data_IF_369930498007
#
_entry.id   IF_369930498007
#
_cell.length_a   1.000
_cell.length_b   1.000
_cell.length_c   1.000
_cell.angle_alpha   90.00
_cell.angle_beta   90.00
_cell.angle_gamma   90.00
#
_symmetry.space_group_name_H-M   'P 1'
#
loop_
_entity.id
_entity.type
_entity.pdbx_description
1 polymer ?
#
# COMPACT_ATOMS: atom_id res chain seq x y z
N UNK A 1 -2.74 53.12 -7.70
CA UNK A 1 -3.90 53.02 -6.59
C UNK A 1 -5.45 52.46 -7.33
N UNK A 2 -5.68 51.35 -6.34
CA UNK A 2 -6.84 51.55 -5.30
C UNK A 2 -8.07 51.37 -5.87
N UNK A 3 -9.31 50.51 -5.62
CA UNK A 3 -9.18 49.38 -5.19
C UNK A 3 -10.77 48.42 -5.72
N UNK A 4 -11.09 47.83 -4.99
CA UNK A 4 -12.40 46.96 -4.72
C UNK A 4 -13.52 46.59 -5.77
N UNK A 5 -14.15 46.06 -6.25
CA UNK A 5 -15.00 45.15 -6.43
C UNK A 5 -15.34 44.39 -7.30
N UNK A 6 -15.38 43.44 -7.28
CA UNK A 6 -15.44 42.13 -7.88
C UNK A 6 -16.46 41.01 -6.59
N UNK A 7 -17.31 41.46 -6.11
CA UNK A 7 -17.96 40.70 -5.14
C UNK A 7 -19.57 41.16 -5.42
N UNK A 8 -20.33 40.43 -6.27
CA UNK A 8 -22.05 40.37 -6.78
C UNK A 8 -22.19 40.02 -8.26
N UNK A 9 -21.94 38.61 -7.79
CA UNK A 9 -22.70 38.07 -9.41
C UNK A 9 -23.51 36.55 -9.27
N UNK A 10 -23.30 35.63 -7.90
CA UNK A 10 -23.72 34.56 -7.40
C UNK A 10 -25.32 34.73 -6.73
N UNK A 11 -25.11 35.83 -5.89
CA UNK A 11 -26.96 36.15 -5.13
C UNK A 11 -27.64 37.10 -5.90
N UNK A 12 -28.07 36.17 -7.14
CA UNK A 12 -29.31 36.48 -8.03
C UNK A 12 -30.50 35.70 -8.40
N UNK A 13 -30.35 34.71 -8.03
CA UNK A 13 -31.22 33.09 -9.04
C UNK A 13 -31.88 32.48 -7.64
N UNK A 14 -31.13 32.68 -6.19
CA UNK A 14 -31.95 32.06 -4.98
C UNK A 14 -33.20 32.58 -4.28
N UNK A 15 -33.56 33.71 -4.77
CA UNK A 15 -34.50 34.82 -4.10
C UNK A 15 -35.64 34.44 -4.96
N UNK A 16 -36.02 33.33 -6.03
CA UNK A 16 -37.40 33.20 -6.23
C UNK A 16 -38.33 32.32 -6.50
N UNK A 17 -37.27 30.72 -5.33
CA UNK A 17 -37.49 29.34 -5.09
C UNK A 17 -38.24 29.28 -3.76
N UNK A 18 -38.16 30.09 -2.76
CA UNK A 18 -38.47 29.96 -1.22
C UNK A 18 -39.97 31.13 -1.25
N UNK A 19 -40.91 30.29 -1.55
CA UNK A 19 -42.33 30.76 -1.34
C UNK A 19 -43.60 29.95 -1.35
N UNK A 20 -43.79 29.35 -0.63
CA UNK A 20 -45.35 28.71 -0.55
C UNK A 20 -45.55 27.10 -0.65
N UNK A 21 -45.02 26.44 1.28
CA UNK A 21 -45.94 25.78 1.43
C UNK A 21 -47.17 26.46 1.99
N UNK A 22 -48.45 26.36 1.54
CA UNK A 22 -49.98 26.65 2.20
C UNK A 22 -50.96 26.46 1.40
N UNK A 23 -51.72 25.42 2.01
CA UNK A 23 -53.26 25.14 1.52
C UNK A 23 -53.71 25.13 0.24
N UNK A 24 -54.11 23.42 -0.06
CA UNK A 24 -55.73 22.98 -0.28
C UNK A 24 -56.56 23.77 -1.46
N UNK A 25 -56.96 23.09 -2.07
CA UNK A 25 -58.34 22.53 -2.68
C UNK A 25 -58.50 23.09 -4.17
N UNK A 26 -59.29 21.37 -4.81
CA UNK A 26 -59.75 21.34 -5.67
C UNK A 26 -60.35 21.79 -7.46
N UNK A 27 -59.74 21.05 -7.87
CA UNK A 27 -60.72 20.86 -9.29
C UNK A 27 -60.57 21.32 -10.76
N UNK A 28 -60.01 20.62 -12.23
CA UNK A 28 -60.66 20.61 -13.16
C UNK A 28 -60.13 21.54 -14.28
N UNK A 29 -59.94 20.78 -15.38
CA UNK A 29 -59.68 20.75 -16.68
C UNK A 29 -58.98 22.42 -17.13
N UNK A 30 -58.43 21.73 -17.82
CA UNK A 30 -57.60 22.48 -18.77
C UNK A 30 -56.09 22.61 -19.23
N UNK A 31 -55.83 21.97 -20.22
CA UNK A 31 -54.33 21.79 -20.56
C UNK A 31 -53.52 22.96 -20.61
N UNK A 32 -52.39 22.94 -20.13
CA UNK A 32 -51.05 23.53 -20.45
C UNK A 32 -49.88 22.84 -20.13
N UNK A 33 -49.22 22.40 -21.20
CA UNK A 33 -48.16 21.61 -21.02
C UNK A 33 -47.32 22.21 -19.88
N UNK A 34 -46.96 21.50 -18.53
CA UNK A 34 -46.17 21.82 -17.92
C UNK A 34 -44.99 21.14 -18.40
N UNK A 35 -43.96 21.98 -18.84
CA UNK A 35 -42.48 21.89 -19.00
C UNK A 35 -41.90 21.81 -17.69
N UNK A 36 -42.01 20.06 -17.49
CA UNK A 36 -41.27 19.57 -16.47
C UNK A 36 -40.01 20.33 -16.41
N UNK A 37 -39.39 21.31 -16.01
CA UNK A 37 -37.61 21.54 -16.04
C UNK A 37 -37.85 20.44 -14.53
N UNK A 38 -36.64 19.14 -15.41
CA UNK A 38 -35.96 18.67 -14.49
C UNK A 38 -34.72 19.54 -14.03
N UNK A 39 -35.06 19.90 -12.65
CA UNK A 39 -34.15 19.89 -11.68
C UNK A 39 -33.35 18.46 -11.68
N UNK A 40 -32.32 18.44 -12.68
CA UNK A 40 -31.83 17.57 -11.88
C UNK A 40 -30.91 18.19 -10.76
N UNK A 41 -31.26 17.94 -9.30
CA UNK A 41 -30.76 17.95 -8.36
C UNK A 41 -29.37 17.43 -8.33
N UNK A 42 -28.41 17.93 -8.34
CA UNK A 42 -26.89 17.64 -8.63
C UNK A 42 -27.07 16.85 -7.01
N UNK A 43 -26.90 15.72 -7.35
CA UNK A 43 -26.36 14.45 -5.93
C UNK A 43 -25.35 15.33 -5.07
N UNK A 44 -26.14 15.88 -3.80
CA UNK A 44 -25.36 17.00 -2.97
C UNK A 44 -25.10 15.82 -1.95
N UNK A 45 -24.16 16.33 -0.88
CA UNK A 45 -23.42 15.98 0.17
C UNK A 45 -23.57 16.53 0.93
N UNK A 46 -24.20 16.35 2.29
CA UNK A 46 -24.06 17.63 3.04
C UNK A 46 -23.77 17.43 4.44
N UNK A 47 -23.19 17.78 5.18
CA UNK A 47 -22.39 17.65 6.71
C UNK A 47 -23.11 18.94 7.82
N UNK A 48 -23.53 18.20 8.45
CA UNK A 48 -24.12 19.24 9.55
C UNK A 48 -23.67 18.19 11.02
N UNK A 49 -23.06 19.08 11.68
CA UNK A 49 -22.44 18.61 12.64
C UNK A 49 -21.72 16.94 12.45
N UNK A 50 -21.87 16.25 13.25
CA UNK A 50 -21.78 14.82 12.86
C UNK A 50 -22.19 13.48 11.78
N UNK A 51 -23.44 14.56 11.34
CA UNK A 51 -24.24 13.81 10.26
C UNK A 51 -23.57 14.40 8.73
N UNK A 52 -23.67 12.83 8.14
CA UNK A 52 -23.61 13.19 6.79
C UNK A 52 -24.66 12.66 6.09
N UNK A 53 -25.36 13.75 5.33
CA UNK A 53 -26.79 12.94 4.55
C UNK A 53 -26.46 13.33 3.07
N UNK A 54 -27.34 12.69 2.16
CA UNK A 54 -27.34 12.81 0.99
C UNK A 54 -28.35 12.92 0.04
N UNK A 55 -28.75 13.32 -0.86
CA UNK A 55 -30.00 13.41 -1.46
C UNK A 55 -30.51 12.17 -1.91
N UNK A 56 -31.85 12.38 -1.72
CA UNK A 56 -32.55 10.89 -2.26
C UNK A 56 -33.03 11.00 -3.56
N UNK A 57 -32.23 10.26 -4.56
CA UNK A 57 -32.18 10.21 -5.69
C UNK A 57 -32.17 9.35 -6.58
N UNK A 58 -32.69 7.77 -5.85
CA UNK A 58 -32.52 6.75 -6.33
C UNK A 58 -31.38 6.07 -5.96
N UNK A 59 -30.23 6.49 -5.47
CA UNK A 59 -28.90 5.65 -5.65
C UNK A 59 -28.64 5.54 -3.96
N UNK A 60 -28.04 4.24 -3.64
CA UNK A 60 -27.35 3.82 -2.41
C UNK A 60 -26.02 4.78 -2.01
N UNK A 61 -25.88 4.87 -0.97
CA UNK A 61 -24.48 5.50 -0.53
C UNK A 61 -23.84 4.08 0.59
N UNK A 62 -22.63 4.55 0.54
CA UNK A 62 -22.03 4.25 1.42
C UNK A 62 -20.75 4.93 1.96
N UNK A 63 -20.39 4.75 3.49
CA UNK A 63 -19.72 6.04 4.18
C UNK A 63 -18.31 5.46 4.95
N UNK A 64 -16.86 5.22 4.57
CA UNK A 64 -15.71 4.32 4.91
C UNK A 64 -15.02 5.64 5.35
N UNK A 65 -14.87 5.57 7.04
CA UNK A 65 -13.82 5.80 7.30
C UNK A 65 -12.27 5.95 6.75
N UNK A 66 -11.52 6.86 6.19
CA UNK A 66 -10.43 6.83 5.45
C UNK A 66 -9.10 6.25 6.36
N UNK A 67 -9.39 6.50 8.19
CA UNK A 67 -8.23 6.19 8.89
C UNK A 67 -7.70 4.54 9.58
N UNK A 68 -9.53 4.02 9.08
CA UNK A 68 -9.28 2.77 9.35
C UNK A 68 -9.52 1.80 8.51
N UNK A 69 -10.05 2.19 7.45
CA UNK A 69 -11.06 1.66 6.66
C UNK A 69 -12.04 1.24 6.48
N UNK A 70 -12.77 1.53 7.43
CA UNK A 70 -13.99 0.55 7.97
C UNK A 70 -15.47 1.37 7.26
N UNK A 71 -16.09 0.64 6.95
CA UNK A 71 -18.03 1.59 6.49
C UNK A 71 -18.62 1.70 7.68
N UNK A 72 -18.80 2.62 7.74
CA UNK A 72 -19.30 3.33 8.82
C UNK A 72 -20.60 3.64 8.85
N UNK A 73 -21.52 3.65 7.55
CA UNK A 73 -22.80 3.30 7.04
C UNK A 73 -22.89 2.93 5.78
N UNK A 74 -23.67 1.79 5.12
CA UNK A 74 -24.66 1.31 4.29
C UNK A 74 -25.70 1.86 3.86
N UNK A 75 -26.53 2.19 2.84
CA UNK A 75 -28.02 3.31 2.70
C UNK A 75 -28.42 3.96 3.60
N UNK A 76 -29.45 3.81 3.13
CA UNK A 76 -30.27 5.15 4.34
C UNK A 76 -29.83 6.75 3.65
N UNK A 77 -30.65 7.91 4.07
CA UNK A 77 -30.90 9.33 3.21
C UNK A 77 -29.37 9.67 4.25
N UNK A 78 -28.94 9.46 5.25
CA UNK A 78 -28.02 9.91 6.22
C UNK A 78 -26.86 8.90 7.45
N UNK A 79 -25.91 9.35 7.71
CA UNK A 79 -24.88 8.61 8.14
C UNK A 79 -24.41 9.70 9.13
N UNK A 80 -24.32 8.92 11.06
CA UNK A 80 -23.61 9.83 11.84
C UNK A 80 -22.35 9.05 12.06
N UNK A 81 -21.97 9.66 11.88
CA UNK A 81 -20.27 9.25 12.15
C UNK A 81 -19.34 10.08 13.07
N UNK A 82 -18.62 9.26 14.33
CA UNK A 82 -17.45 9.94 14.71
C UNK A 82 -16.80 11.41 13.88
N UNK A 83 -15.81 12.16 14.77
CA UNK A 83 -15.31 12.97 13.89
C UNK A 83 -14.54 12.06 13.42
N UNK A 84 -13.77 12.71 11.96
CA UNK A 84 -12.71 12.05 11.43
C UNK A 84 -12.85 12.19 9.81
N UNK A 85 -11.99 11.51 8.95
CA UNK A 85 -12.43 11.67 7.86
C UNK A 85 -12.73 10.96 6.63
N UNK A 86 -13.76 10.95 5.78
CA UNK A 86 -14.39 9.58 5.17
C UNK A 86 -14.71 9.93 3.58
N UNK A 87 -14.81 8.49 2.95
CA UNK A 87 -15.30 8.09 1.26
C UNK A 87 -16.29 8.45 1.61
N UNK A 88 -17.08 8.75 0.84
CA UNK A 88 -18.82 8.79 0.27
C UNK A 88 -18.84 8.16 -1.15
N UNK A 89 -19.08 7.31 -1.06
CA UNK A 89 -19.14 6.27 -2.72
C UNK A 89 -21.16 6.29 -2.33
N UNK A 90 -21.02 6.40 -3.94
CA UNK A 90 -22.51 6.40 -4.14
C UNK A 90 -22.31 5.24 -5.45
N UNK A 91 -23.93 4.80 -5.15
CA UNK A 91 -24.46 3.58 -6.44
C UNK A 91 -25.63 3.29 -6.87
N UNK A 92 -25.50 2.94 -8.02
CA UNK A 92 -26.81 2.79 -8.86
C UNK A 92 -27.78 1.59 -8.17
N UNK A 93 -28.83 1.35 -8.43
CA UNK A 93 -30.08 0.20 -7.83
C UNK A 93 -29.31 -0.92 -8.40
N UNK A 94 -28.54 -1.15 -9.80
CA UNK A 94 -27.69 -2.05 -10.12
C UNK A 94 -25.92 -2.39 -9.97
N UNK A 95 -25.31 -1.40 -9.18
CA UNK A 95 -24.55 -1.71 -8.15
C UNK A 95 -23.31 -0.99 -9.17
N UNK A 96 -23.77 0.02 -10.21
CA UNK A 96 -22.38 0.76 -10.61
C UNK A 96 -22.08 1.92 -9.77
N UNK A 97 -21.00 2.29 -9.76
CA UNK A 97 -20.51 3.32 -8.81
C UNK A 97 -20.58 4.86 -9.64
N UNK A 98 -20.82 6.02 -9.34
CA UNK A 98 -19.94 7.22 -9.39
C UNK A 98 -19.25 7.33 -8.35
N UNK A 99 -18.48 8.55 -9.08
CA UNK A 99 -16.70 9.31 -8.31
C UNK A 99 -17.54 9.25 -7.13
N UNK A 100 -16.73 9.06 -6.17
CA UNK A 100 -16.96 9.02 -4.49
C UNK A 100 -16.32 10.38 -4.11
N UNK A 101 -16.75 11.01 -2.79
CA UNK A 101 -16.59 12.35 -2.43
C UNK A 101 -16.13 12.11 -0.80
N UNK A 102 -14.86 13.14 -0.76
CA UNK A 102 -14.67 13.27 0.57
C UNK A 102 -15.34 13.97 1.33
N UNK A 103 -15.22 13.82 2.77
CA UNK A 103 -15.97 14.50 3.47
C UNK A 103 -14.77 14.72 4.84
N UNK A 104 -15.37 15.69 5.64
CA UNK A 104 -14.82 15.90 6.67
C UNK A 104 -15.96 16.26 8.04
N UNK A 105 -15.99 15.50 9.51
CA UNK A 105 -16.57 15.68 9.67
C UNK A 105 -15.57 15.83 11.30
N UNK A 106 -16.45 17.21 11.92
CA UNK A 106 -15.52 17.92 13.25
C UNK A 106 -14.22 18.33 12.99
N UNK A 107 -13.59 18.24 13.84
CA UNK A 107 -12.89 18.86 13.50
C UNK A 107 -11.19 17.69 14.38
N UNK A 108 -10.97 17.15 12.92
CA UNK A 108 -9.88 15.96 13.46
C UNK A 108 -9.46 15.57 14.30
N UNK A 109 -8.23 16.68 14.20
CA UNK A 109 -6.52 16.59 14.97
C UNK A 109 -6.01 18.16 14.89
N UNK A 110 -5.94 18.23 15.86
CA UNK A 110 -4.81 19.84 16.47
C UNK A 110 -3.57 18.68 17.11
N UNK A 111 -2.04 18.79 16.41
CA UNK A 111 -1.22 18.76 17.17
C UNK A 111 0.21 17.84 17.09
N UNK A 112 -0.67 16.30 16.18
CA UNK A 112 0.28 15.53 15.99
C UNK A 112 0.50 14.75 14.60
N UNK A 113 -0.05 15.00 13.71
CA UNK A 113 0.04 14.38 12.24
C UNK A 113 1.55 13.83 12.03
N UNK A 114 1.56 12.33 11.60
CA UNK A 114 2.75 12.10 11.07
C UNK A 114 3.09 12.66 9.81
N UNK A 115 4.65 12.35 9.17
CA UNK A 115 4.54 12.76 8.02
C UNK A 115 3.33 12.59 6.66
N UNK A 116 3.72 10.79 7.03
CA UNK A 116 2.09 10.40 6.06
C UNK A 116 1.38 10.43 6.07
N UNK A 117 0.96 10.76 7.55
CA UNK A 117 -0.51 10.77 7.62
C UNK A 117 -1.17 12.52 7.56
N UNK A 118 0.24 13.44 7.31
CA UNK A 118 0.05 14.94 6.74
C UNK A 118 -0.45 14.63 5.20
N UNK A 119 0.54 13.59 4.24
CA UNK A 119 0.26 13.83 2.76
C UNK A 119 -1.61 13.12 2.70
N UNK A 120 -1.67 12.11 3.38
CA UNK A 120 -3.33 11.88 3.19
C UNK A 120 -4.28 13.24 3.16
N UNK A 121 -3.87 14.12 3.72
CA UNK A 121 -4.84 14.97 3.91
C UNK A 121 -4.87 16.23 3.23
N UNK A 122 -4.05 15.97 1.87
CA UNK A 122 -3.75 17.01 1.21
C UNK A 122 -4.59 16.59 -0.46
N UNK A 123 -5.67 17.05 -0.99
CA UNK A 123 -6.44 16.36 -2.06
C UNK A 123 -5.61 17.33 -3.53
N UNK A 124 -5.38 16.66 -4.46
CA UNK A 124 -5.51 17.36 -5.64
C UNK A 124 -6.72 16.83 -6.70
N UNK A 125 -7.48 18.18 -7.49
CA UNK A 125 -8.35 17.58 -8.35
C UNK A 125 -7.74 18.89 -9.75
N UNK A 126 -7.30 18.46 -10.71
CA UNK A 126 -7.01 19.28 -11.47
C UNK A 126 -5.67 20.15 -11.70
N UNK A 127 -6.09 21.50 -11.07
CA UNK A 127 -4.69 22.09 -11.23
C UNK A 127 -5.37 23.01 -9.63
N UNK A 128 -5.95 22.38 -8.97
CA UNK A 128 -6.56 22.46 -7.67
C UNK A 128 -6.05 21.81 -6.34
N UNK A 129 -5.17 22.26 -5.68
CA UNK A 129 -4.79 22.00 -4.22
C UNK A 129 -5.70 22.22 -2.97
N UNK A 130 -6.09 21.34 -2.26
CA UNK A 130 -6.66 21.36 -1.29
C UNK A 130 -6.41 20.26 -0.11
N UNK A 131 -6.85 21.42 1.46
CA UNK A 131 -6.48 20.41 2.39
C UNK A 131 -7.40 20.45 3.50
N UNK A 132 -7.68 19.49 4.32
CA UNK A 132 -8.41 19.08 5.13
C UNK A 132 -8.24 19.41 6.31
N UNK A 133 -6.85 19.67 6.99
CA UNK A 133 -6.22 20.12 8.06
C UNK A 133 -6.40 21.66 8.49
N UNK A 134 -7.11 21.83 9.73
CA UNK A 134 -7.05 23.44 9.73
C UNK A 134 -4.99 23.59 9.71
N UNK A 135 -4.84 25.12 9.77
CA UNK A 135 -3.86 25.97 10.06
C UNK A 135 -3.21 26.93 9.44
N UNK A 136 -2.54 27.58 8.81
CA UNK A 136 -1.77 28.02 7.93
C UNK A 136 -0.54 27.25 6.59
N UNK A 137 -1.14 27.27 5.50
CA UNK A 137 -0.71 26.90 4.57
C UNK A 137 -0.20 27.88 3.47
N UNK A 138 1.33 27.31 2.98
CA UNK A 138 2.03 27.85 1.98
C UNK A 138 2.46 26.67 0.64
N UNK A 139 1.86 27.01 -0.48
CA UNK A 139 2.23 26.19 -1.27
C UNK A 139 3.19 26.99 -2.70
N UNK A 140 4.65 26.38 -2.36
CA UNK A 140 5.53 26.58 -3.76
C UNK A 140 5.52 25.56 -4.48
N UNK A 141 6.32 25.98 -5.95
CA UNK A 141 6.74 25.36 -7.03
C UNK A 141 7.91 24.13 -6.57
N UNK A 142 7.99 22.67 -6.58
CA UNK A 142 8.84 22.23 -6.12
C UNK A 142 10.18 22.03 -5.85
N UNK A 143 10.74 22.68 -7.45
CA UNK A 143 12.05 22.88 -7.82
C UNK A 143 12.17 24.22 -8.00
N UNK A 144 11.52 24.76 -7.99
CA UNK A 144 12.08 26.54 -8.35
C UNK A 144 11.89 27.18 -7.09
N UNK A 145 11.04 27.14 -5.96
CA UNK A 145 10.73 27.19 -4.87
C UNK A 145 9.84 28.83 -4.71
N UNK A 146 9.14 28.76 -6.28
CA UNK A 146 8.64 29.96 -6.17
C UNK A 146 7.29 29.91 -5.67
N UNK A 147 6.92 30.77 -4.86
CA UNK A 147 5.45 30.73 -3.93
C UNK A 147 4.70 31.01 -4.93
N UNK A 148 3.25 30.04 -4.81
CA UNK A 148 2.00 30.22 -5.38
C UNK A 148 1.12 30.53 -4.49
N UNK A 149 0.29 30.39 -3.41
CA UNK A 149 -0.40 30.70 -2.28
C UNK A 149 -0.03 30.77 -0.93
N UNK A 150 -0.70 31.19 -0.40
CA UNK A 150 -0.59 31.29 0.87
C UNK A 150 -1.97 31.64 1.62
N UNK A 151 -2.50 30.90 2.88
CA UNK A 151 -3.43 31.17 3.79
C UNK A 151 -4.82 31.16 3.39
N UNK A 152 -5.06 30.78 2.07
CA UNK A 152 -6.65 29.96 1.71
C UNK A 152 -7.10 28.63 2.10
N UNK A 153 -8.02 28.26 2.27
CA UNK A 153 -8.47 26.95 2.11
C UNK A 153 -7.93 25.72 1.02
N UNK A 154 -7.81 26.81 -0.18
CA UNK A 154 -7.05 25.55 -1.33
C UNK A 154 -6.17 26.81 -1.94
N UNK A 155 -5.67 26.31 -2.87
CA UNK A 155 -4.75 26.75 -4.07
C UNK A 155 -4.69 26.26 -5.37
N UNK A 156 -4.94 27.13 -6.46
CA UNK A 156 -5.19 26.79 -7.33
C UNK A 156 -3.58 27.20 -8.06
N UNK A 157 -3.02 26.37 -8.82
CA UNK A 157 -1.47 26.36 -9.29
C UNK A 157 -1.63 26.67 -11.27
N UNK A 158 -1.07 27.48 -11.80
CA UNK A 158 -1.13 27.71 -13.01
C UNK A 158 -0.70 26.69 -13.63
N UNK A 159 -0.18 25.98 -13.85
CA UNK A 159 0.79 24.87 -14.90
C UNK A 159 0.83 23.27 -14.04
N UNK A 160 0.66 22.22 -14.46
CA UNK A 160 1.27 21.15 -14.50
C UNK A 160 2.99 21.10 -14.01
N UNK A 161 2.81 20.02 -12.67
CA UNK A 161 4.45 19.59 -12.38
C UNK A 161 3.89 19.65 -10.82
N UNK A 162 4.95 19.29 -9.96
CA UNK A 162 5.57 19.31 -8.60
C UNK A 162 5.18 20.55 -7.88
N UNK A 163 4.64 20.49 -6.59
CA UNK A 163 4.50 21.55 -5.89
C UNK A 163 4.44 21.11 -4.61
N UNK A 164 5.64 21.61 -3.44
CA UNK A 164 5.64 21.53 -2.18
C UNK A 164 4.52 22.30 -1.24
N UNK A 165 3.76 21.45 -0.43
CA UNK A 165 2.57 21.99 0.71
C UNK A 165 2.75 22.13 1.52
N UNK A 166 3.38 22.44 2.52
CA UNK A 166 3.82 23.20 3.87
C UNK A 166 2.37 23.88 4.49
N UNK A 167 2.10 23.20 5.94
CA UNK A 167 1.21 23.73 7.00
C UNK A 167 2.64 23.97 8.35
N UNK A 168 2.08 25.48 8.42
CA UNK A 168 3.48 26.22 9.31
C UNK A 168 2.64 26.17 10.83
N UNK A 169 1.83 25.71 10.87
CA UNK A 169 0.90 25.76 12.13
C UNK A 169 1.37 24.11 12.97
N UNK A 170 1.91 23.15 11.96
CA UNK A 170 1.78 21.91 12.56
C UNK A 170 3.31 21.51 11.94
N UNK A 171 3.82 22.30 11.56
CA UNK A 171 5.25 21.85 10.92
C UNK A 171 5.22 20.57 9.97
N UNK A 172 4.57 20.69 8.67
CA UNK A 172 4.57 19.43 8.30
C UNK A 172 4.59 20.65 6.70
N UNK A 173 5.25 19.14 5.56
CA UNK A 173 5.21 19.45 4.36
C UNK A 173 4.69 18.02 4.11
N UNK A 174 4.64 18.29 2.52
CA UNK A 174 4.59 17.53 1.76
C UNK A 174 4.66 17.58 -0.08
N UNK A 175 5.10 17.03 -0.95
CA UNK A 175 4.90 17.07 -2.42
C UNK A 175 3.60 16.45 -2.83
N UNK A 176 3.01 16.90 -3.91
CA UNK A 176 2.08 16.45 -4.75
C UNK A 176 2.13 16.85 -6.27
N UNK A 177 1.71 15.87 -6.98
CA UNK A 177 1.88 16.74 -8.37
C UNK A 177 0.80 16.53 -8.61
N UNK A 178 0.50 17.95 -9.76
CA UNK A 178 -0.89 18.65 -9.85
C UNK A 178 -0.85 18.02 -11.66
N UNK A 179 -2.13 18.64 -12.07
CA UNK A 179 -2.42 18.36 -13.79
C UNK A 179 -1.30 17.08 -14.37
N UNK A 180 -0.94 15.72 -14.47
CA UNK A 180 -0.54 14.99 -15.08
C UNK A 180 -1.79 14.34 -15.23
N UNK A 181 -2.02 14.41 -16.79
CA UNK A 181 -3.40 13.66 -17.25
C UNK A 181 -3.63 12.39 -16.60
N UNK A 182 -4.74 11.75 -15.67
CA UNK A 182 -4.98 10.57 -15.54
C UNK A 182 -5.06 9.38 -16.82
N UNK A 183 -4.04 8.17 -16.69
CA UNK A 183 -4.21 7.06 -17.50
C UNK A 183 -6.07 7.03 -18.44
N UNK A 184 -6.53 6.89 -19.16
CA UNK A 184 -7.83 6.61 -19.62
C UNK A 184 -7.56 5.21 -19.46
N UNK A 185 -8.54 4.13 -19.41
CA UNK A 185 -9.17 2.85 -19.69
C UNK A 185 -8.74 2.17 -20.71
N UNK A 186 -8.01 1.32 -20.81
CA UNK A 186 -8.35 0.32 -21.54
C UNK A 186 -8.21 -1.58 -20.88
N UNK A 187 -9.51 -1.18 -20.63
CA UNK A 187 -10.53 -3.16 -20.16
C UNK A 187 -9.03 -3.86 -19.54
N UNK A 188 -10.17 -4.31 -18.67
CA UNK A 188 -9.71 -5.91 -18.17
C UNK A 188 -8.80 -6.87 -18.42
N UNK A 189 -7.54 -6.02 -17.67
CA UNK A 189 -6.09 -7.23 -17.17
C UNK A 189 -6.58 -6.68 -15.96
N UNK A 190 -6.34 -7.40 -14.82
CA UNK A 190 -6.36 -7.53 -13.11
C UNK A 190 -5.19 -6.84 -12.73
N UNK A 191 -5.36 -6.13 -11.87
CA UNK A 191 -4.55 -4.88 -11.12
C UNK A 191 -2.97 -4.86 -11.12
N UNK A 192 -2.49 -5.07 -11.66
CA UNK A 192 -0.99 -5.56 -10.98
C UNK A 192 -0.74 -5.57 -9.52
N UNK A 193 -0.29 -6.47 -9.21
CA UNK A 193 0.45 -6.53 -7.94
C UNK A 193 1.58 -6.91 -7.52
N UNK A 194 1.31 -6.46 -6.59
CA UNK A 194 3.16 -6.30 -5.73
C UNK A 194 4.33 -7.66 -6.45
N UNK A 195 3.56 -8.98 -6.60
CA UNK A 195 4.33 -10.31 -7.40
C UNK A 195 4.72 -9.86 -8.47
N UNK A 196 3.60 -9.49 -9.48
CA UNK A 196 3.73 -9.23 -11.04
C UNK A 196 4.65 -8.00 -10.97
N UNK A 197 4.69 -6.85 -10.42
CA UNK A 197 6.07 -6.07 -10.03
C UNK A 197 6.83 -6.13 -10.30
N UNK A 198 7.12 -7.24 -9.15
CA UNK A 198 8.22 -7.63 -8.95
C UNK A 198 8.88 -9.00 -9.84
N UNK A 199 8.08 -9.67 -10.59
CA UNK A 199 8.09 -10.18 -11.51
C UNK A 199 8.72 -10.06 -12.90
N UNK A 200 8.21 -8.23 -13.26
CA UNK A 200 8.53 -7.96 -14.13
C UNK A 200 9.99 -7.50 -13.86
N UNK A 201 10.35 -7.04 -13.11
CA UNK A 201 12.19 -6.48 -12.63
C UNK A 201 12.94 -7.52 -13.17
N UNK A 202 14.06 -6.99 -13.82
CA UNK A 202 15.13 -8.10 -14.42
C UNK A 202 16.66 -7.09 -13.80
N UNK A 203 17.82 -7.90 -13.46
CA UNK A 203 19.33 -7.34 -13.45
C UNK A 203 19.93 -8.02 -13.72
N UNK A 204 20.64 -7.48 -15.19
CA UNK A 204 22.25 -7.89 -15.55
C UNK A 204 23.22 -6.83 -15.14
N UNK A 205 24.14 -7.49 -15.10
CA UNK A 205 25.59 -6.92 -14.23
C UNK A 205 24.90 -6.03 -13.03
N UNK A 206 24.92 -4.49 -13.41
CA UNK A 206 24.76 -2.81 -12.75
C UNK A 206 23.32 -2.12 -13.34
N UNK A 207 22.72 -3.45 -13.69
CA UNK A 207 21.43 -2.45 -14.99
C UNK A 207 20.75 -3.52 -14.22
N UNK A 208 19.57 -2.56 -13.79
CA UNK A 208 17.78 -2.87 -13.76
C UNK A 208 17.44 -3.07 -14.68
N UNK A 209 16.78 -3.48 -14.96
CA UNK A 209 15.53 -3.32 -16.27
C UNK A 209 14.13 -4.10 -16.00
N UNK A 210 12.95 -2.92 -16.49
CA UNK A 210 11.44 -3.40 -16.32
C UNK A 210 10.68 -3.68 -17.37
N UNK A 211 9.63 -4.33 -17.48
CA UNK A 211 8.89 -4.42 -18.49
C UNK A 211 7.77 -4.36 -18.19
N UNK A 212 6.96 -3.88 -17.19
CA UNK A 212 6.06 -2.85 -17.01
C UNK A 212 5.78 -1.94 -17.53
N UNK A 213 4.51 -1.59 -18.20
CA UNK A 213 4.85 0.05 -18.11
C UNK A 213 4.39 1.19 -17.29
N UNK A 214 4.45 2.08 -17.37
CA UNK A 214 4.45 3.08 -16.19
C UNK A 214 5.81 3.61 -15.97
N UNK A 215 6.14 5.08 -15.02
CA UNK A 215 7.56 5.62 -14.86
C UNK A 215 7.49 4.88 -13.59
N UNK A 216 8.99 4.64 -13.60
CA UNK A 216 9.60 3.88 -12.72
C UNK A 216 10.75 4.68 -12.14
N UNK A 217 10.86 4.84 -10.55
CA UNK A 217 12.43 5.29 -9.87
C UNK A 217 13.00 4.27 -9.23
N UNK A 218 14.30 4.49 -9.18
CA UNK A 218 15.44 3.54 -8.51
C UNK A 218 16.11 4.61 -7.33
N UNK A 219 15.93 4.40 -5.70
CA UNK A 219 16.68 4.42 -4.93
C UNK A 219 17.74 3.97 -4.53
N UNK A 220 18.69 4.27 -3.88
CA UNK A 220 19.29 3.18 -3.38
C UNK A 220 18.53 2.72 -1.68
N UNK A 221 18.45 1.64 -1.38
CA UNK A 221 17.93 1.10 -0.41
C UNK A 221 18.63 1.41 1.26
N UNK A 222 19.49 1.85 1.05
CA UNK A 222 20.13 2.45 2.82
C UNK A 222 20.20 3.90 2.88
N UNK A 223 20.28 4.34 2.12
CA UNK A 223 20.21 5.76 2.24
C UNK A 223 19.38 6.81 1.69
N UNK A 224 17.96 6.02 0.89
CA UNK A 224 17.08 6.39 -0.25
C UNK A 224 17.41 7.33 -0.95
N UNK A 225 18.50 7.51 -1.23
CA UNK A 225 19.03 8.46 -2.80
C UNK A 225 18.83 8.04 -3.63
N UNK A 226 18.19 9.02 -4.97
CA UNK A 226 17.61 9.19 -6.01
C UNK A 226 18.65 8.40 -6.83
N UNK A 227 18.44 7.36 -7.49
CA UNK A 227 19.75 6.68 -8.21
C UNK A 227 19.52 7.21 -10.23
N UNK A 228 18.07 7.11 -10.45
CA UNK A 228 17.33 7.49 -11.47
C UNK A 228 16.54 7.33 -11.62
N UNK A 229 15.55 7.65 -12.59
CA UNK A 229 13.97 7.39 -13.06
C UNK A 229 13.95 7.42 -14.76
N UNK A 230 12.77 6.97 -15.16
CA UNK A 230 12.20 6.78 -16.25
C UNK A 230 12.89 5.71 -17.56
N UNK A 231 12.60 5.71 -18.26
CA UNK A 231 13.60 5.03 -19.57
C UNK A 231 12.69 2.56 -18.79
N UNK A 232 13.44 2.43 -19.99
CA UNK A 232 13.20 1.07 -19.46
C UNK A 232 13.83 0.19 -18.65
N UNK A 233 15.11 1.09 -18.35
CA UNK A 233 16.13 0.22 -17.23
C UNK A 233 16.96 1.75 -17.09
N UNK A 234 17.84 1.47 -15.73
CA UNK A 234 19.03 2.27 -14.88
C UNK A 234 20.21 0.89 -14.63
N UNK A 235 21.15 1.89 -14.86
CA UNK A 235 22.74 1.53 -14.24
C UNK A 235 22.39 2.00 -13.21
N UNK A 236 23.23 1.22 -11.93
CA UNK A 236 22.94 1.66 -10.52
C UNK A 236 24.68 1.96 -10.42
N UNK A 237 25.04 2.61 -9.36
CA UNK A 237 26.56 2.89 -9.33
C UNK A 237 26.86 1.93 -8.83
N UNK A 238 27.24 1.20 -7.36
CA UNK A 238 27.94 0.34 -6.54
C UNK A 238 26.13 -0.99 -6.35
N UNK A 239 27.45 -2.17 -6.03
CA UNK A 239 26.26 -3.07 -5.40
C UNK A 239 25.78 -2.99 -4.07
N UNK A 240 24.96 -3.20 -4.02
CA UNK A 240 23.60 -2.96 -2.57
C UNK A 240 22.40 -3.34 -3.49
N UNK A 241 21.52 -2.81 -2.49
CA UNK A 241 19.89 -2.83 -2.78
C UNK A 241 19.72 -1.58 -3.08
N UNK A 242 18.68 -1.58 -3.71
CA UNK A 242 17.78 -0.74 -4.35
C UNK A 242 16.24 -0.67 -4.35
N UNK A 243 15.86 0.06 -3.92
CA UNK A 243 14.26 0.41 -4.11
C UNK A 243 13.94 0.47 -5.13
N UNK A 244 12.62 0.09 -6.14
CA UNK A 244 12.76 0.31 -7.41
C UNK A 244 10.64 0.58 -7.19
N UNK A 245 10.60 1.43 -7.87
CA UNK A 245 9.10 2.15 -7.96
C UNK A 245 8.19 2.57 -8.85
N UNK A 246 7.12 2.01 -9.34
CA UNK A 246 6.09 2.10 -10.64
C UNK A 246 5.50 3.11 -9.70
N UNK A 247 5.60 4.37 -10.20
CA UNK A 247 4.54 5.28 -10.22
C UNK A 247 3.18 5.45 -10.40
N UNK A 248 2.96 4.90 -11.79
CA UNK A 248 1.44 4.35 -12.26
C UNK A 248 1.05 3.56 -11.80
N UNK A 249 1.69 2.31 -10.99
CA UNK A 249 0.78 0.92 -10.69
C UNK A 249 1.13 1.64 -9.12
N UNK A 250 1.52 2.63 -8.32
CA UNK A 250 1.61 2.93 -6.92
C UNK A 250 2.49 1.10 -6.44
N UNK A 251 2.99 0.85 -7.10
CA UNK A 251 3.67 -0.83 -6.51
C UNK A 251 5.28 -0.23 -6.37
N UNK A 252 6.16 -1.20 -4.80
CA UNK A 252 7.61 -1.28 -5.14
C UNK A 252 7.42 -2.53 -4.76
N UNK A 253 9.24 -2.33 -5.35
CA UNK A 253 9.89 -3.66 -4.84
C UNK A 253 11.62 -3.39 -4.34
N UNK A 254 11.73 -4.20 -3.68
CA UNK A 254 13.45 -4.21 -3.36
C UNK A 254 13.81 -5.56 -4.27
N UNK A 255 14.90 -4.99 -4.88
CA UNK A 255 15.99 -5.95 -5.43
C UNK A 255 17.51 -5.87 -4.63
N UNK A 256 18.72 -6.80 -5.13
CA UNK A 256 19.72 -6.38 -4.74
C UNK A 256 20.73 -6.37 -6.30
N UNK A 257 21.21 -5.34 -6.82
CA UNK A 257 22.11 -5.34 -7.79
C UNK A 257 23.52 -5.32 -7.13
N UNK A 258 24.77 -6.06 -8.14
CA UNK A 258 25.40 -6.57 -7.98
C UNK A 258 25.61 -7.71 -8.02
N UNK A 259 27.25 -8.54 -7.61
CA UNK A 259 27.48 -9.83 -7.19
C UNK A 259 27.42 -10.09 -5.76
N UNK A 260 25.65 -9.79 -5.27
CA UNK A 260 25.15 -10.60 -4.71
C UNK A 260 24.49 -11.67 -5.50
N UNK A 261 24.98 -13.09 -6.16
CA UNK A 261 25.07 -14.25 -6.96
C UNK A 261 23.17 -14.70 -6.12
N UNK A 262 22.47 -14.19 -6.80
CA UNK A 262 21.23 -14.96 -6.50
C UNK A 262 20.19 -15.22 -7.72
N UNK A 263 21.07 -15.61 -9.21
CA UNK A 263 20.74 -16.02 -10.24
C UNK A 263 21.97 -16.95 -11.65
N UNK A 264 23.15 -16.44 -10.87
CA UNK A 264 24.25 -17.06 -11.80
C UNK A 264 25.95 -16.56 -10.95
N UNK A 265 26.08 -17.20 -9.83
CA UNK A 265 27.05 -17.83 -9.43
C UNK A 265 27.72 -18.52 -8.09
N UNK A 266 26.12 -19.30 -8.06
CA UNK A 266 26.24 -20.85 -7.72
C UNK A 266 27.47 -21.47 -8.61
N UNK A 267 28.14 -22.18 -8.31
CA UNK A 267 28.71 -23.34 -9.33
C UNK A 267 28.20 -23.93 -9.97
N UNK A 268 28.21 -24.40 -10.78
CA UNK A 268 27.33 -24.83 -12.19
C UNK A 268 26.13 -25.80 -11.46
N UNK A 269 25.24 -25.25 -11.32
CA UNK A 269 24.03 -26.43 -10.81
C UNK A 269 24.14 -26.07 -9.32
N UNK A 270 24.29 -25.65 -8.67
CA UNK A 270 24.09 -25.66 -7.17
C UNK A 270 22.95 -24.02 -6.86
N UNK A 271 22.09 -24.78 -6.34
CA UNK A 271 20.84 -23.56 -5.90
C UNK A 271 20.35 -23.89 -4.59
N UNK A 272 19.62 -22.69 -4.25
CA UNK A 272 18.92 -22.44 -3.15
C UNK A 272 17.53 -22.19 -3.07
N UNK A 273 16.46 -22.30 -2.41
CA UNK A 273 15.38 -22.30 -2.33
C UNK A 273 14.96 -22.54 -1.16
N UNK A 274 14.35 -21.51 -0.31
CA UNK A 274 14.10 -21.04 0.96
C UNK A 274 15.62 -21.30 1.60
N UNK A 275 15.20 -22.54 2.81
CA UNK A 275 16.40 -23.11 3.39
C UNK A 275 16.86 -24.21 3.04
N UNK A 276 16.90 -24.32 1.62
CA UNK A 276 17.42 -25.85 0.92
C UNK A 276 18.35 -25.48 -0.36
N UNK A 277 19.32 -26.28 -0.15
CA UNK A 277 20.56 -25.89 -0.56
C UNK A 277 20.61 -27.57 -1.45
N UNK A 278 20.04 -27.19 -2.54
CA UNK A 278 20.24 -28.59 -3.66
C UNK A 278 21.72 -28.21 -4.31
N UNK A 279 22.48 -29.74 -4.81
CA UNK A 279 23.87 -29.61 -5.18
C UNK A 279 23.36 -30.73 -6.88
N UNK A 280 24.25 -29.97 -7.69
CA UNK A 280 24.05 -30.16 -8.73
C UNK A 280 24.34 -31.55 -9.61
N UNK A 281 24.93 -32.35 -8.65
CA UNK A 281 24.65 -34.01 -9.36
C UNK A 281 25.50 -34.90 -7.72
N UNK A 282 25.87 -36.25 -7.82
CA UNK A 282 25.98 -37.70 -7.01
C UNK A 282 27.21 -37.33 -6.43
N UNK A 283 27.86 -36.33 -6.90
CA UNK A 283 29.38 -36.17 -6.04
C UNK A 283 28.82 -36.16 -4.32
N UNK A 284 30.51 -36.26 -3.91
CA UNK A 284 30.30 -36.13 -2.47
C UNK A 284 30.43 -35.05 -2.08
N UNK A 285 29.03 -34.11 -1.26
CA UNK A 285 29.51 -33.22 -0.88
C UNK A 285 29.05 -32.63 0.60
N UNK A 286 30.05 -31.70 0.90
CA UNK A 286 29.81 -31.27 2.21
C UNK A 286 29.45 -29.70 2.27
N UNK A 287 28.21 -29.67 2.92
CA UNK A 287 27.88 -28.10 3.35
C UNK A 287 28.17 -27.89 5.14
N UNK A 288 28.96 -26.85 5.02
CA UNK A 288 29.42 -26.10 6.12
C UNK A 288 29.12 -24.62 6.37
N UNK A 289 29.09 -24.38 7.96
CA UNK A 289 28.45 -23.25 7.74
C UNK A 289 29.82 -22.25 8.00
N UNK A 290 29.66 -21.08 6.95
CA UNK A 290 31.01 -20.29 6.91
C UNK A 290 31.87 -19.28 7.69
N UNK A 291 30.98 -19.16 9.02
CA UNK A 291 31.38 -18.58 10.21
C UNK A 291 31.96 -19.48 11.30
N UNK A 292 31.13 -20.97 11.78
CA UNK A 292 31.38 -21.51 12.73
C UNK A 292 32.25 -22.78 12.39
N UNK A 293 32.25 -23.12 10.69
CA UNK A 293 32.88 -24.00 9.81
C UNK A 293 32.35 -25.75 10.82
N UNK A 294 30.82 -25.35 11.32
CA UNK A 294 30.16 -26.77 11.54
C UNK A 294 29.60 -27.40 10.20
N UNK A 295 29.57 -28.82 9.94
CA UNK A 295 28.99 -29.72 8.82
C UNK A 295 27.70 -29.42 9.58
N UNK A 296 27.07 -29.16 8.20
CA UNK A 296 25.23 -29.38 7.98
C UNK A 296 25.03 -30.76 8.02
N UNK A 297 25.31 -30.48 6.76
CA UNK A 297 25.04 -31.98 5.88
C UNK A 297 26.32 -32.57 5.07
N UNK A 298 26.70 -33.54 5.13
CA UNK A 298 27.45 -34.95 4.16
C UNK A 298 26.50 -35.63 3.60
N UNK A 299 27.60 -35.36 2.10
CA UNK A 299 26.94 -37.07 1.05
C UNK A 299 25.80 -37.08 0.91
N UNK A 300 25.15 -36.04 0.46
CA UNK A 300 23.40 -35.53 0.41
C UNK A 300 23.37 -34.61 -1.24
N UNK A 301 22.51 -35.02 -1.68
CA UNK A 301 22.22 -33.69 -2.87
C UNK A 301 20.83 -32.63 -3.05
N UNK A 302 20.60 -32.88 -1.27
CA UNK A 302 20.20 -31.61 -0.75
C UNK A 302 20.47 -31.37 0.92
N UNK A 303 20.71 -30.62 0.97
CA UNK A 303 20.80 -29.85 2.24
C UNK A 303 19.70 -28.76 3.31
N UNK A 304 19.32 -29.79 4.00
CA UNK A 304 18.39 -27.89 5.05
C UNK A 304 19.40 -27.32 5.76
N UNK A 305 19.58 -25.86 5.06
CA UNK A 305 20.19 -24.95 6.45
C UNK A 305 19.54 -25.29 7.89
N UNK A 306 20.26 -25.15 8.75
CA UNK A 306 19.32 -25.49 10.36
C UNK A 306 19.10 -23.67 10.97
N UNK A 307 20.01 -22.89 10.21
CA UNK A 307 19.30 -21.20 10.52
C UNK A 307 20.28 -20.52 9.04
N UNK A 308 19.51 -19.31 8.80
CA UNK A 308 19.74 -18.55 8.07
C UNK A 308 21.37 -18.16 7.95
N UNK A 309 21.75 -17.57 7.00
CA UNK A 309 23.71 -17.40 6.87
C UNK A 309 24.31 -17.83 6.00
N UNK A 310 25.32 -17.50 6.13
CA UNK A 310 26.53 -17.87 4.64
C UNK A 310 27.39 -19.02 4.98
N UNK A 311 26.89 -20.13 4.04
CA UNK A 311 27.61 -21.46 3.42
C UNK A 311 28.80 -22.04 2.76
N UNK A 312 29.48 -22.67 3.26
CA UNK A 312 30.57 -23.39 2.03
C UNK A 312 30.46 -24.58 1.69
N UNK A 313 30.19 -24.80 0.15
CA UNK A 313 29.87 -25.96 -0.05
C UNK A 313 31.58 -26.73 -0.55
N UNK A 314 31.84 -28.01 0.16
CA UNK A 314 33.20 -28.51 -0.55
C UNK A 314 32.37 -29.92 -1.59
N UNK A 315 33.06 -30.24 -2.26
CA UNK A 315 32.47 -31.57 -3.54
C UNK A 315 33.87 -31.90 -3.17
N UNK A 316 34.13 -33.30 -2.30
CA UNK A 316 34.92 -34.27 -2.36
C UNK A 316 35.46 -35.32 -3.38
N UNK A 317 34.81 -34.98 -4.41
CA UNK A 317 34.79 -36.00 -5.48
C UNK A 317 35.70 -34.95 -6.29
N UNK A 318 35.25 -33.66 -6.70
CA UNK A 318 35.94 -32.88 -8.03
C UNK A 318 37.01 -32.26 -7.28
N UNK A 319 37.01 -31.91 -5.89
CA UNK A 319 37.81 -31.37 -4.98
C UNK A 319 37.82 -29.65 -4.73
N UNK A 320 36.68 -29.17 -5.33
CA UNK A 320 36.16 -27.88 -5.67
C UNK A 320 35.67 -27.21 -4.43
N UNK A 321 35.69 -26.37 -3.77
CA UNK A 321 35.20 -25.47 -2.66
C UNK A 321 34.37 -24.24 -3.52
N UNK A 322 33.18 -23.96 -2.91
CA UNK A 322 32.15 -22.84 -3.22
C UNK A 322 31.68 -21.84 -1.61
N UNK A 323 32.18 -20.90 -1.67
CA UNK A 323 32.16 -19.95 -0.83
C UNK A 323 31.08 -19.00 -0.71
N UNK A 324 30.46 -18.34 0.61
CA UNK A 324 29.60 -17.69 0.42
C UNK A 324 28.62 -17.54 -0.30
N UNK A 325 27.52 -19.07 -0.34
CA UNK A 325 26.39 -19.55 -0.29
C UNK A 325 25.79 -18.78 0.42
N UNK A 326 24.88 -18.11 0.21
CA UNK A 326 23.62 -17.23 1.21
C UNK A 326 22.53 -18.44 1.40
N UNK A 327 21.48 -18.41 2.67
CA UNK A 327 20.47 -18.93 3.06
C UNK A 327 20.15 -17.84 3.81
N UNK A 328 18.72 -17.13 3.28
CA UNK A 328 17.93 -16.37 3.88
C UNK A 328 16.71 -16.57 4.73
N UNK A 329 16.35 -17.48 3.93
CA UNK A 329 15.35 -18.08 5.04
C UNK A 329 15.21 -19.04 6.13
N UNK A 330 15.29 -19.25 6.96
CA UNK A 330 15.12 -19.88 8.11
C UNK A 330 14.31 -21.20 7.48
N UNK A 331 14.78 -22.61 8.24
CA UNK A 331 14.01 -23.16 8.32
C UNK A 331 12.28 -22.83 9.09
N UNK A 332 11.65 -23.96 8.78
CA UNK A 332 10.43 -23.71 9.21
C UNK A 332 10.19 -24.23 10.35
N UNK A 333 9.30 -23.39 11.39
CA UNK A 333 9.49 -23.48 12.97
C UNK A 333 7.96 -23.66 12.88
N UNK A 334 7.84 -24.76 13.78
CA UNK A 334 6.13 -25.41 14.40
C UNK A 334 6.63 -25.72 16.07
N UNK A 335 6.20 -24.38 16.50
CA UNK A 335 6.34 -24.76 17.93
C UNK A 335 5.01 -25.28 18.97
N UNK A 336 4.13 -24.96 18.36
CA UNK A 336 2.72 -24.98 18.94
C UNK A 336 1.69 -25.98 18.48
N UNK A 337 1.01 -26.56 18.76
CA UNK A 337 -0.20 -27.35 17.75
C UNK A 337 -1.22 -27.02 18.36
N UNK A 338 -2.46 -26.99 17.34
CA UNK A 338 -3.99 -26.06 17.68
C UNK A 338 -4.98 -26.58 19.05
N UNK A 339 -3.90 -27.03 19.47
CA UNK A 339 -4.72 -27.94 20.46
C UNK A 339 -5.45 -27.13 21.56
N UNK A 340 -6.22 -27.31 22.78
CA UNK A 340 -6.53 -26.07 23.37
C UNK A 340 -6.67 -24.63 22.82
N UNK A 341 -6.19 -23.97 22.90
CA UNK A 341 -6.54 -22.29 23.09
C UNK A 341 -6.43 -22.18 21.93
N UNK A 342 -5.46 -22.69 20.64
CA UNK A 342 -5.22 -22.10 19.53
C UNK A 342 -3.93 -22.42 19.09
N UNK A 343 -3.40 -21.82 18.54
CA UNK A 343 -1.91 -22.34 17.57
C UNK A 343 -0.84 -21.00 17.83
N UNK A 344 0.04 -21.05 18.09
CA UNK A 344 1.03 -20.02 18.63
C UNK A 344 3.01 -20.33 18.32
N UNK A 345 3.26 -19.73 17.31
CA UNK A 345 4.35 -19.94 16.94
C UNK A 345 5.19 -18.43 16.91
N UNK A 346 5.34 -18.33 18.50
CA UNK A 346 5.91 -17.62 19.05
C UNK A 346 6.89 -18.36 20.42
N UNK A 347 7.73 -17.48 20.44
CA UNK A 347 8.57 -17.42 22.17
C UNK A 347 9.45 -18.91 21.45
N UNK A 348 9.80 -18.66 20.58
CA UNK A 348 11.12 -19.90 20.34
C UNK A 348 12.12 -20.04 21.45
N UNK A 349 12.59 -21.47 22.02
CA UNK A 349 13.61 -21.00 23.01
C UNK A 349 15.00 -20.77 22.54
N UNK A 350 15.21 -20.87 21.87
CA UNK A 350 16.30 -20.43 20.89
C UNK A 350 16.42 -18.82 20.31
N UNK A 351 15.46 -18.19 20.55
CA UNK A 351 14.85 -16.78 20.11
C UNK A 351 14.78 -16.77 18.89
N UNK A 352 14.43 -16.15 17.84
CA UNK A 352 14.23 -15.42 16.62
C UNK A 352 15.41 -15.80 15.77
N UNK A 353 15.40 -16.60 14.43
CA UNK A 353 16.28 -16.64 13.66
C UNK A 353 17.38 -15.83 13.09
N UNK A 354 16.96 -14.60 13.23
CA UNK A 354 17.33 -13.51 13.69
C UNK A 354 17.31 -11.97 14.22
N UNK A 355 17.70 -11.25 14.68
CA UNK A 355 17.25 -10.13 15.66
C UNK A 355 16.58 -9.19 14.75
N UNK A 356 16.12 -9.13 13.66
CA UNK A 356 15.82 -7.93 13.05
C UNK A 356 15.26 -8.90 11.59
N UNK A 357 14.44 -10.47 11.65
CA UNK A 357 13.82 -10.71 10.69
C UNK A 357 12.69 -9.86 9.66
N UNK A 358 13.26 -9.45 8.37
CA UNK A 358 12.23 -8.73 7.63
C UNK A 358 11.38 -9.05 7.01
N UNK A 359 11.07 -10.65 6.88
CA UNK A 359 10.03 -10.88 6.51
C UNK A 359 9.57 -12.32 7.09
N UNK A 360 7.78 -13.08 7.19
CA UNK A 360 7.71 -13.81 7.99
C UNK A 360 6.85 -14.71 7.03
N UNK A 361 6.82 -15.83 6.55
CA UNK A 361 5.77 -16.72 5.78
C UNK A 361 5.42 -17.93 6.54
N UNK A 362 3.98 -18.54 6.56
CA UNK A 362 3.71 -19.48 7.21
C UNK A 362 2.51 -20.52 6.09
N UNK A 363 3.00 -21.33 6.44
CA UNK A 363 1.72 -22.30 5.41
C UNK A 363 0.99 -23.12 6.77
N UNK A 364 0.01 -23.73 6.42
CA UNK A 364 -0.61 -24.95 7.40
C UNK A 364 0.33 -26.54 7.30
N UNK A 365 0.49 -27.16 8.34
CA UNK A 365 1.22 -28.52 8.41
C UNK A 365 0.61 -29.26 7.13
N UNK A 366 1.25 -29.77 6.29
CA UNK A 366 1.47 -30.36 5.11
C UNK A 366 0.06 -30.20 4.13
N UNK A 367 0.54 -28.62 4.15
CA UNK A 367 -0.33 -28.18 2.80
C UNK A 367 1.01 -27.36 2.22
N UNK A 368 0.50 -27.30 0.83
CA UNK A 368 1.78 -26.56 -0.31
C UNK A 368 1.49 -24.93 -0.31
N UNK A 369 -0.30 -24.77 0.10
CA UNK A 369 0.21 -23.15 0.03
C UNK A 369 0.93 -22.07 0.92
N UNK A 370 1.54 -21.57 0.52
CA UNK A 370 2.54 -20.37 1.47
C UNK A 370 1.68 -18.94 1.44
N UNK A 371 1.32 -18.48 2.78
CA UNK A 371 0.69 -17.10 3.25
C UNK A 371 1.83 -16.37 3.50
N UNK A 372 2.07 -15.09 2.87
CA UNK A 372 3.07 -13.78 3.42
C UNK A 372 2.13 -13.14 3.80
N UNK A 373 2.47 -11.67 4.49
CA UNK A 373 1.92 -10.66 5.31
C UNK A 373 0.86 -10.12 3.95
N UNK A 374 -0.15 -10.30 4.34
CA UNK A 374 -1.07 -9.50 3.47
C UNK A 374 -2.20 -10.35 2.75
N UNK A 375 -1.45 -11.74 2.76
CA UNK A 375 -2.95 -12.45 2.03
C UNK A 375 -3.85 -13.33 3.10
N UNK A 376 -4.54 -13.45 2.42
CA UNK A 376 -6.11 -14.00 2.98
C UNK A 376 -5.63 -15.35 3.81
N UNK A 377 -6.12 -15.14 4.91
CA UNK A 377 -5.29 -16.77 5.57
C UNK A 377 -6.69 -17.14 5.97
N UNK A 378 -6.36 -19.17 6.12
CA UNK A 378 -7.93 -19.43 6.70
C UNK A 378 -8.38 -19.05 7.84
N UNK A 379 -7.31 -19.17 8.65
CA UNK A 379 -8.12 -18.78 10.13
C UNK A 379 -7.88 -16.98 10.54
N UNK A 380 -8.58 -16.50 11.38
CA UNK A 380 -8.72 -15.39 11.83
C UNK A 380 -7.58 -15.09 12.79
N UNK A 381 -5.95 -14.58 12.43
CA UNK A 381 -4.89 -14.42 12.97
C UNK A 381 -4.86 -13.38 13.90
N UNK A 382 -4.67 -13.40 15.52
CA UNK A 382 -4.28 -11.91 15.85
C UNK A 382 -3.14 -11.81 15.99
N UNK A 383 -1.88 -12.17 15.51
CA UNK A 383 -0.84 -11.90 15.15
C UNK A 383 -0.03 -12.90 13.90
N UNK A 384 0.68 -11.74 13.20
CA UNK A 384 1.62 -12.33 11.64
C UNK A 384 2.20 -11.65 11.27
N UNK A 385 3.15 -11.49 12.13
CA UNK A 385 4.34 -10.75 11.93
C UNK A 385 5.66 -10.65 11.94
N UNK A 386 6.70 -10.40 10.84
CA UNK A 386 7.89 -10.97 11.56
C UNK A 386 8.61 -10.81 12.57
N UNK A 387 8.02 -9.36 13.50
CA UNK A 387 9.11 -9.12 14.64
C UNK A 387 8.05 -10.10 15.72
N UNK A 388 7.09 -10.41 15.10
CA UNK A 388 6.27 -11.03 16.61
C UNK A 388 5.66 -12.46 16.00
N UNK A 389 6.13 -12.81 15.20
CA UNK A 389 5.53 -14.46 14.61
C UNK A 389 4.26 -14.91 14.54
N UNK A 390 3.35 -15.60 15.07
CA UNK A 390 1.92 -16.31 14.40
C UNK A 390 1.78 -16.25 15.45
N UNK A 391 0.33 -16.13 15.91
CA UNK A 391 -0.98 -16.57 16.60
C UNK A 391 -2.44 -16.53 15.80
N UNK A 392 -2.76 -18.08 16.39
CA UNK A 392 -4.14 -17.86 16.11
C UNK A 392 -4.78 -18.55 16.92
N UNK A 393 -5.69 -18.04 17.78
CA UNK A 393 -6.89 -18.56 18.66
C UNK A 393 -8.22 -19.00 18.54
N UNK A 394 -8.56 -20.11 19.00
CA UNK A 394 -9.26 -20.86 18.93
C UNK A 394 -10.76 -19.96 18.80
N UNK A 395 -10.52 -19.48 20.07
CA UNK A 395 -11.95 -18.33 21.00
C UNK A 395 -12.05 -17.11 19.74
N UNK A 396 -11.32 -17.15 18.99
CA UNK A 396 -11.55 -16.05 17.94
C UNK A 396 -11.74 -16.48 16.40
N UNK A 397 -11.76 -17.85 16.24
CA UNK A 397 -12.54 -18.32 15.17
C UNK A 397 -14.11 -18.85 15.09
N UNK A 398 -14.62 -18.30 13.51
CA UNK A 398 -16.12 -18.27 13.69
C UNK A 398 -16.61 -19.30 13.30
N UNK A 399 -15.75 -20.58 12.85
CA UNK A 399 -15.62 -21.83 12.51
C UNK A 399 -14.90 -22.20 12.43
N UNK A 400 -14.51 -23.35 13.31
CA UNK A 400 -13.58 -24.62 13.75
C UNK A 400 -12.69 -24.04 14.90
N UNK A 401 -11.32 -24.66 14.74
CA UNK A 401 -10.53 -24.53 15.41
C UNK A 401 -9.16 -24.00 14.48
N UNK A 402 -8.23 -23.59 15.08
CA UNK A 402 -7.06 -23.10 14.67
C UNK A 402 -6.27 -24.42 13.61
N UNK A 403 -6.20 -24.01 12.32
CA UNK A 403 -5.29 -25.12 11.57
C UNK A 403 -3.89 -25.04 12.33
N UNK A 404 -3.14 -25.98 11.75
CA UNK A 404 -2.05 -26.31 12.44
C UNK A 404 -0.78 -25.87 11.62
N UNK A 405 -0.44 -24.48 11.78
CA UNK A 405 0.57 -23.90 11.37
C UNK A 405 2.26 -23.94 11.42
N UNK A 406 2.84 -23.53 10.39
CA UNK A 406 4.40 -23.71 10.53
C UNK A 406 4.87 -22.38 10.02
N UNK A 407 5.96 -21.81 10.29
CA UNK A 407 6.50 -20.18 9.89
C UNK A 407 7.86 -20.27 9.60
N UNK A 408 8.15 -19.26 8.76
CA UNK A 408 9.75 -19.24 8.25
C UNK A 408 10.06 -17.27 8.56
N UNK A 409 11.55 -17.46 8.83
CA UNK A 409 11.46 -15.71 8.32
C UNK A 409 12.74 -15.87 7.48
N UNK A 410 12.54 -14.37 7.22
CA UNK A 410 13.76 -14.08 6.32
C UNK A 410 14.44 -13.13 6.82
N UNK A 411 15.86 -13.30 6.89
CA UNK A 411 17.10 -13.01 7.63
C UNK A 411 18.04 -12.61 6.75
N UNK A 412 17.81 -11.34 5.98
CA UNK A 412 19.01 -10.72 4.84
C UNK A 412 19.92 -10.42 5.32
N UNK A 413 20.17 -9.96 7.02
CA UNK A 413 21.21 -9.29 7.55
C UNK A 413 21.58 -9.96 9.27
N UNK A 414 23.02 -10.98 8.76
CA UNK A 414 23.48 -11.95 9.77
C UNK A 414 24.79 -11.46 10.45
#
# INVERSE_FOLDING_TARGET
MKTISKIRKVLALDSQCRSRLTRSIARTLGGVALLACSLSAIASIQVIDNIISWSDDGWWYQVENRLTGEIVCQGGLECTVPEGIYWVSSFSPDGDSRRGSHVTVGNPIEDNLSLEDFAVTISVDDLTISWSVGGWYQVQNAETLHEVCNGVPECVVEEPGTYLVINHSIGRRVEVSVGQDSPTDPGTETPPTESSFSSSLTVNDNTISWSMAGWHQVLDATTYSHVCGGGSSCTVPEEGRYIVINHDADLRAELYVGSGTDASNYPDGVTVSGNVISLPDDGWYQVQSSTSYESICEGTITCQADQPGRYTIINHTSGERFEDIAVYWSKWLDRDNPSGAGDWEIGFEEGLPCADPMDIQARVLGQNQIYSIGDSMPNLLTTFQAAHGLVCENEKQTFGNCEDYEIRFYCPYQ
#
